data_IF_208045746501
#
_entry.id   IF_208045746501
#
_cell.length_a   1.000
_cell.length_b   1.000
_cell.length_c   1.000
_cell.angle_alpha   90.00
_cell.angle_beta   90.00
_cell.angle_gamma   90.00
#
_symmetry.space_group_name_H-M   'P 1'
#
loop_
_entity.id
_entity.type
_entity.pdbx_description
1 polymer ?
#
# COMPACT_ATOMS: atom_id res chain seq x y z
N UNK A 1 4.72 22.11 6.02
CA UNK A 1 3.68 20.89 6.37
C UNK A 1 4.44 20.05 6.64
N UNK A 2 4.09 19.61 8.19
CA UNK A 2 4.84 18.39 8.15
C UNK A 2 3.87 16.71 7.51
N UNK A 3 4.68 15.62 7.68
CA UNK A 3 3.93 14.34 6.86
C UNK A 3 3.20 13.91 8.12
N UNK A 4 2.64 14.24 9.37
CA UNK A 4 1.88 13.74 10.11
C UNK A 4 0.50 14.86 10.30
N UNK A 5 0.81 15.57 9.45
CA UNK A 5 -0.26 16.90 9.44
C UNK A 5 -1.37 16.74 8.27
N UNK A 6 -0.41 15.42 7.22
CA UNK A 6 -1.58 14.85 5.57
C UNK A 6 -1.33 13.62 5.90
N UNK A 7 -1.44 12.95 7.04
CA UNK A 7 -1.86 11.42 7.13
C UNK A 7 -3.34 11.11 7.34
N UNK A 8 -3.30 12.56 8.70
CA UNK A 8 -5.61 12.38 8.81
C UNK A 8 -6.13 12.79 7.37
N UNK A 9 -5.55 13.15 6.28
CA UNK A 9 -6.44 14.26 5.32
C UNK A 9 -6.37 13.26 3.96
N UNK A 10 -5.72 11.47 3.91
CA UNK A 10 -5.28 11.38 2.95
C UNK A 10 -7.01 10.23 3.06
N UNK A 11 -7.33 10.59 1.68
CA UNK A 11 -8.29 9.82 1.31
C UNK A 11 -8.84 9.17 0.07
N UNK A 12 -9.33 8.30 -0.39
CA UNK A 12 -9.68 8.09 -1.86
C UNK A 12 -11.33 8.00 -2.06
N UNK A 13 -12.04 8.51 -2.36
CA UNK A 13 -13.56 8.23 -3.07
C UNK A 13 -14.10 7.44 -3.15
N UNK A 14 -13.19 6.50 -3.91
CA UNK A 14 -13.50 5.27 -4.80
C UNK A 14 -13.41 3.97 -3.44
N UNK A 15 -12.43 4.36 -2.54
CA UNK A 15 -12.41 3.11 -1.40
C UNK A 15 -14.38 2.26 -1.18
N UNK A 16 -14.91 3.24 -0.61
CA UNK A 16 -16.35 2.71 -0.16
C UNK A 16 -16.86 1.72 -1.58
N UNK A 17 -17.27 2.48 -2.53
CA UNK A 17 -17.60 1.37 -3.50
C UNK A 17 -16.89 0.51 -3.90
N UNK A 18 -15.86 0.14 -4.45
CA UNK A 18 -15.02 -0.96 -4.47
C UNK A 18 -14.82 -1.69 -3.47
N UNK A 19 -14.94 -1.39 -2.18
CA UNK A 19 -14.71 -2.19 -0.84
C UNK A 19 -15.90 -2.85 -1.00
N UNK A 20 -17.03 -2.42 -1.36
CA UNK A 20 -18.12 -2.96 -1.03
C UNK A 20 -18.47 -3.94 -2.00
N UNK A 21 -17.90 -3.82 -3.55
CA UNK A 21 -18.06 -5.28 -4.36
C UNK A 21 -16.70 -6.28 -4.45
N UNK A 22 -15.75 -5.10 -3.44
CA UNK A 22 -14.06 -6.36 -3.72
C UNK A 22 -13.77 -6.22 -2.23
N UNK A 23 -14.29 -7.12 -1.49
CA UNK A 23 -13.95 -6.86 0.22
C UNK A 23 -12.34 -7.29 0.32
N UNK A 24 -11.81 -7.92 -0.09
CA UNK A 24 -10.38 -8.27 -0.04
C UNK A 24 -9.61 -7.27 -0.66
N UNK A 25 -9.84 -5.96 -1.07
CA UNK A 25 -9.35 -4.85 -1.10
C UNK A 25 -9.29 -4.06 0.34
N UNK A 26 -9.88 -4.19 1.06
CA UNK A 26 -10.29 -3.58 2.32
C UNK A 26 -9.47 -4.53 3.46
N UNK A 27 -9.45 -5.80 3.10
CA UNK A 27 -8.23 -6.94 3.87
C UNK A 27 -6.86 -6.49 3.14
N UNK A 28 -6.47 -5.76 2.55
CA UNK A 28 -5.41 -5.81 1.94
C UNK A 28 -4.68 -4.24 2.30
N UNK A 29 -5.63 -3.98 2.35
CA UNK A 29 -5.41 -1.91 3.42
C UNK A 29 -5.37 -2.47 4.88
N UNK A 30 -6.17 -2.94 5.40
CA UNK A 30 -5.66 -3.82 6.85
C UNK A 30 -4.31 -4.42 6.81
N UNK A 31 -3.92 -5.20 6.48
CA UNK A 31 -2.93 -5.75 6.03
C UNK A 31 -1.81 -4.87 5.94
N UNK A 32 -1.29 -4.04 5.00
CA UNK A 32 -0.74 -2.74 4.65
C UNK A 32 -0.29 -2.10 6.24
N UNK A 33 -1.39 -1.51 6.77
CA UNK A 33 -1.34 -0.51 8.17
C UNK A 33 -0.96 -2.08 9.04
N UNK A 34 -1.13 -3.40 9.22
CA UNK A 34 -0.76 -4.11 10.18
C UNK A 34 1.13 -4.84 9.82
N UNK A 35 0.92 -4.40 8.92
CA UNK A 35 2.79 -4.53 8.88
C UNK A 35 3.62 -2.84 8.74
N UNK A 36 3.03 -1.73 8.92
CA UNK A 36 3.34 -0.68 9.46
C UNK A 36 3.67 0.37 8.45
N UNK A 37 2.77 0.46 7.33
CA UNK A 37 2.46 1.76 6.50
C UNK A 37 1.73 2.40 7.76
N UNK A 38 2.25 3.74 7.45
CA UNK A 38 1.72 4.93 8.24
C UNK A 38 0.67 5.28 7.82
N UNK A 39 0.32 4.70 6.03
CA UNK A 39 -0.67 4.89 5.09
C UNK A 39 -1.05 3.76 4.47
N UNK A 40 -2.65 3.63 3.76
CA UNK A 40 -2.57 2.73 3.16
C UNK A 40 -4.12 3.27 2.12
N UNK A 41 -3.91 3.20 0.77
CA UNK A 41 -4.87 3.11 0.48
C UNK A 41 -5.25 2.45 -1.14
N UNK A 42 -6.14 2.87 -1.73
CA UNK A 42 -6.61 2.26 -2.92
C UNK A 42 -5.44 3.46 -3.84
N UNK A 43 -5.33 3.00 -4.90
CA UNK A 43 -4.51 3.21 -6.10
C UNK A 43 -5.70 4.17 -7.46
N UNK A 44 -5.84 5.34 -7.30
CA UNK A 44 -7.21 5.63 -8.00
C UNK A 44 -8.24 4.80 -8.01
N UNK A 45 -8.65 4.56 -9.06
CA UNK A 45 -9.94 3.41 -8.97
C UNK A 45 -10.09 1.90 -8.81
N UNK A 46 -8.62 1.99 -8.31
CA UNK A 46 -7.94 -0.28 -8.25
C UNK A 46 -7.80 -0.42 -9.40
N UNK A 47 -7.60 -2.22 -9.63
CA UNK A 47 -7.43 -2.47 -7.70
C UNK A 47 -6.04 -2.89 -7.48
N UNK A 48 -4.87 -1.74 -7.60
CA UNK A 48 -3.90 -1.92 -6.92
C UNK A 48 -3.85 -1.21 -5.34
N UNK A 49 -3.68 -1.16 -4.40
CA UNK A 49 -3.20 -1.11 -3.33
C UNK A 49 -1.89 -0.54 -2.83
N UNK A 50 -1.60 0.60 -1.93
CA UNK A 50 -0.47 0.87 -1.92
C UNK A 50 -0.32 0.66 -0.68
N UNK A 51 0.81 1.29 0.30
CA UNK A 51 1.17 1.53 1.39
C UNK A 51 2.04 2.38 1.63
N UNK A 52 2.38 3.55 2.54
CA UNK A 52 3.38 4.50 2.75
C UNK A 52 4.14 4.07 3.83
N UNK A 53 5.60 3.80 3.45
CA UNK A 53 6.14 3.18 5.04
C UNK A 53 7.44 4.13 4.97
N UNK A 54 7.75 4.28 6.69
CA UNK A 54 8.84 4.98 7.03
C UNK A 54 10.37 4.69 6.79
N UNK A 55 10.45 4.30 5.83
CA UNK A 55 11.57 3.47 5.08
C UNK A 55 12.13 2.34 3.95
N UNK A 56 12.55 2.11 3.42
CA UNK A 56 12.66 1.09 2.03
C UNK A 56 12.80 -0.12 2.55
N UNK A 57 13.63 -0.33 3.62
CA UNK A 57 13.53 -1.46 4.79
C UNK A 57 12.14 -1.96 5.13
N UNK A 58 11.62 -1.17 5.61
CA UNK A 58 10.09 -1.76 6.48
C UNK A 58 8.84 -1.95 4.65
N UNK A 59 9.25 -1.04 3.87
CA UNK A 59 8.13 -1.56 2.73
C UNK A 59 8.69 -2.78 1.97
N UNK A 60 10.29 -3.72 2.35
CA UNK A 60 10.62 -4.51 1.68
C UNK A 60 9.93 -5.59 2.59
N UNK A 61 10.24 -5.41 3.82
CA UNK A 61 9.60 -6.54 4.49
C UNK A 61 7.98 -7.14 4.39
N UNK A 62 6.83 -5.51 4.34
CA UNK A 62 6.14 -6.20 4.19
C UNK A 62 5.74 -6.64 2.86
N UNK A 63 6.48 -6.09 1.67
CA UNK A 63 6.07 -6.40 0.18
C UNK A 63 6.74 -8.35 0.40
N UNK A 64 7.48 -8.73 1.42
CA UNK A 64 7.95 -10.11 0.97
C UNK A 64 7.22 -11.10 2.16
N UNK A 65 6.05 -10.37 2.61
CA UNK A 65 4.67 -10.57 3.34
C UNK A 65 3.26 -11.14 2.20
N UNK A 66 3.48 -10.51 1.47
CA UNK A 66 2.19 -9.91 -0.03
C UNK A 66 2.91 -11.24 -0.79
N UNK A 67 4.17 -11.30 -1.19
CA UNK A 67 4.72 -11.81 -2.16
C UNK A 67 4.90 -13.50 -2.19
N UNK A 68 3.94 -13.94 -0.52
CA UNK A 68 3.94 -15.44 -0.42
C UNK A 68 2.28 -15.87 -1.07
N UNK A 69 1.75 -14.36 -1.35
CA UNK A 69 0.60 -15.29 -2.13
C UNK A 69 0.65 -14.83 -3.91
N UNK A 70 0.79 -15.67 -4.60
CA UNK A 70 1.49 -15.97 -5.97
C UNK A 70 0.56 -15.42 -6.65
N UNK A 71 -0.72 -14.69 -6.15
CA UNK A 71 -1.70 -13.87 -7.50
C UNK A 71 -1.57 -12.71 -7.06
N UNK A 72 -0.53 -12.14 -6.20
CA UNK A 72 -0.45 -10.48 -6.04
C UNK A 72 1.35 -10.38 -6.64
N UNK A 73 0.86 -8.99 -7.62
CA UNK A 73 2.41 -8.54 -8.12
C UNK A 73 2.38 -7.67 -7.07
N UNK A 74 4.21 -7.65 -6.59
CA UNK A 74 3.93 -6.75 -5.18
C UNK A 74 5.65 -6.02 -5.55
N UNK A 75 5.48 -4.36 -5.54
CA UNK A 75 6.58 -3.90 -5.46
C UNK A 75 6.58 -2.64 -4.03
N UNK A 76 8.02 -2.68 -3.82
CA UNK A 76 8.77 -2.02 -2.94
C UNK A 76 9.16 -0.90 -4.00
N UNK A 77 9.25 0.39 -4.02
CA UNK A 77 9.37 1.55 -4.91
C UNK A 77 9.80 2.88 -3.66
N UNK A 78 10.77 3.72 -4.27
CA UNK A 78 11.29 5.30 -3.14
C UNK A 78 9.80 5.87 -3.88
N UNK A 79 9.01 6.45 -2.82
CA UNK A 79 8.08 7.78 -3.49
C UNK A 79 8.51 8.74 -4.59
N UNK A 80 9.91 9.04 -4.14
CA UNK A 80 10.79 9.77 -5.34
C UNK A 80 11.81 9.07 -5.53
N UNK A 81 12.33 8.83 -6.86
CA UNK A 81 13.28 8.10 -7.61
C UNK A 81 12.55 7.26 -8.79
N UNK A 82 13.58 6.76 -9.59
CA UNK A 82 13.60 5.82 -10.36
C UNK A 82 13.25 4.29 -9.85
N UNK A 83 12.34 3.36 -10.37
CA UNK A 83 12.07 2.13 -9.72
C UNK A 83 12.92 1.48 -9.72
N UNK A 84 13.35 0.91 -8.15
CA UNK A 84 14.60 -0.33 -8.62
C UNK A 84 13.55 -1.91 -8.19
N UNK A 85 13.58 -2.36 -9.51
CA UNK A 85 13.01 -3.61 -9.22
C UNK A 85 14.16 -4.47 -8.64
N UNK A 86 14.03 -4.82 -7.35
CA UNK A 86 14.58 -5.97 -7.07
C UNK A 86 13.69 -7.22 -7.12
N UNK A 87 14.22 -7.93 -8.27
CA UNK A 87 13.66 -9.29 -8.21
C UNK A 87 14.40 -9.99 -7.40
N UNK A 88 13.21 -10.61 -6.46
CA UNK A 88 13.85 -11.58 -5.45
C UNK A 88 13.82 -13.01 -6.05
#
# INVERSE_FOLDING_TARGET
>A
MDWSEIIPLVENDFEAPVFSQHPVLAQIKSQLLSQGAEVALLSGSGATMFGVFPGQADAERAASVFALDQKMKVYAVPAAGTPVTSMV
#
